data_IF_712592627651
#
_entry.id   IF_712592627651
#
_cell.length_a   1.000
_cell.length_b   1.000
_cell.length_c   1.000
_cell.angle_alpha   90.00
_cell.angle_beta   90.00
_cell.angle_gamma   90.00
#
_symmetry.space_group_name_H-M   'P 1'
#
loop_
_entity.id
_entity.type
_entity.pdbx_description
1 polymer ?
#
# COMPACT_ATOMS: atom_id res chain seq x y z
N UNK A 1 14.20 14.40 -14.91
CA UNK A 1 12.63 13.84 -13.64
C UNK A 1 13.43 14.31 -12.39
N UNK A 2 12.04 14.57 -11.22
CA UNK A 2 12.26 14.72 -9.76
C UNK A 2 12.52 13.36 -9.24
N UNK A 3 13.26 13.69 -8.19
CA UNK A 3 13.50 12.83 -7.31
C UNK A 3 13.08 13.32 -5.54
N UNK A 4 12.50 12.14 -5.37
CA UNK A 4 11.89 12.41 -3.72
C UNK A 4 12.13 11.17 -3.19
N UNK A 5 12.75 11.54 -2.04
CA UNK A 5 13.01 10.08 -1.02
C UNK A 5 11.64 10.18 -0.03
N UNK A 6 10.94 8.92 -0.28
CA UNK A 6 10.01 8.50 0.84
C UNK A 6 10.68 7.75 2.12
N UNK A 7 10.47 8.83 3.48
CA UNK A 7 10.56 8.48 5.24
C UNK A 7 9.25 8.08 6.12
N UNK A 8 10.06 7.57 6.95
CA UNK A 8 8.77 7.48 7.55
C UNK A 8 9.39 7.87 9.50
N UNK A 9 8.17 8.88 9.63
CA UNK A 9 8.83 9.65 11.16
C UNK A 9 8.99 8.63 12.12
N UNK A 10 8.75 7.73 12.18
CA UNK A 10 8.62 6.19 12.96
C UNK A 10 9.71 5.00 12.44
N UNK A 11 10.67 5.21 11.53
CA UNK A 11 11.04 3.84 10.67
C UNK A 11 12.60 3.76 11.62
N UNK A 12 12.32 2.34 11.86
CA UNK A 12 13.06 2.12 13.00
C UNK A 12 14.71 1.51 12.14
N UNK A 13 14.58 1.53 10.71
CA UNK A 13 15.74 1.85 9.80
C UNK A 13 15.95 2.89 9.19
N UNK A 14 16.69 4.27 10.09
CA UNK A 14 16.76 5.26 9.82
C UNK A 14 17.99 5.94 8.19
N UNK A 15 19.20 4.54 8.56
CA UNK A 15 19.85 4.66 7.17
C UNK A 15 19.46 4.04 6.38
N UNK A 16 18.29 3.44 5.81
CA UNK A 16 17.89 2.82 4.51
C UNK A 16 17.66 4.08 3.82
N UNK A 17 17.66 4.03 2.44
CA UNK A 17 17.48 5.75 1.39
C UNK A 17 16.58 4.77 0.62
N UNK A 18 14.96 5.32 0.65
CA UNK A 18 14.13 5.05 -0.06
C UNK A 18 13.75 6.14 -0.74
N UNK A 19 13.77 6.55 -2.11
CA UNK A 19 13.35 7.63 -3.31
C UNK A 19 12.58 6.91 -4.21
N UNK A 20 12.47 7.64 -5.14
CA UNK A 20 11.74 7.37 -6.52
C UNK A 20 12.08 8.39 -7.33
N UNK A 21 12.45 8.50 -8.72
CA UNK A 21 12.20 9.50 -9.71
C UNK A 21 11.16 8.98 -10.64
N UNK A 22 10.95 10.44 -10.83
CA UNK A 22 9.19 10.49 -12.17
C UNK A 22 8.99 11.67 -12.34
N UNK A 23 8.43 11.73 -13.38
CA UNK A 23 7.72 12.95 -13.86
C UNK A 23 6.96 14.14 -13.16
N UNK A 24 6.34 13.34 -11.72
CA UNK A 24 5.45 14.13 -11.45
C UNK A 24 5.93 15.19 -10.36
N UNK A 25 5.66 15.88 -9.63
CA UNK A 25 5.52 17.03 -9.04
C UNK A 25 5.28 17.13 -7.78
N UNK A 26 5.91 17.40 -6.58
CA UNK A 26 5.80 17.02 -5.48
C UNK A 26 4.72 16.73 -5.17
N UNK A 27 3.61 17.66 -5.20
CA UNK A 27 2.30 17.92 -4.55
C UNK A 27 1.61 16.24 -5.17
N UNK A 28 1.55 16.40 -6.64
CA UNK A 28 1.26 14.86 -7.11
C UNK A 28 1.72 14.03 -5.94
N UNK A 29 3.10 13.61 -6.24
CA UNK A 29 3.63 12.39 -5.09
C UNK A 29 3.14 12.36 -3.63
N UNK A 30 2.83 13.77 -3.11
CA UNK A 30 2.05 13.47 -1.89
C UNK A 30 0.97 13.00 -1.88
N UNK A 31 -0.02 13.89 -3.08
CA UNK A 31 -1.23 13.31 -3.01
C UNK A 31 -1.49 11.43 -3.70
N UNK A 32 -0.50 10.75 -4.63
CA UNK A 32 -0.40 9.53 -4.99
C UNK A 32 -0.09 8.82 -3.67
N UNK A 33 1.24 9.38 -2.67
CA UNK A 33 1.36 8.43 -1.62
C UNK A 33 0.10 8.47 -0.70
N UNK A 34 -1.09 9.14 -0.19
CA UNK A 34 -2.06 9.56 0.58
C UNK A 34 -2.79 8.89 -0.48
N UNK A 35 -3.38 8.04 -1.39
CA UNK A 35 -4.10 7.84 -1.96
C UNK A 35 -3.38 6.17 -2.24
N UNK A 36 -1.90 5.82 -1.84
CA UNK A 36 -1.68 4.31 -1.70
C UNK A 36 -2.17 4.07 -0.34
N UNK A 37 -1.64 4.68 0.73
CA UNK A 37 -2.77 4.50 2.40
C UNK A 37 -4.42 4.45 2.10
N UNK A 38 -4.66 5.04 1.92
CA UNK A 38 -6.04 4.99 1.83
C UNK A 38 -6.98 4.02 1.56
N UNK A 39 -5.79 3.81 0.10
CA UNK A 39 -6.46 2.81 -0.26
C UNK A 39 -5.99 1.03 0.38
N UNK A 40 -4.87 1.07 0.77
CA UNK A 40 -4.50 -0.08 1.25
C UNK A 40 -5.08 -0.25 2.70
N UNK A 41 -5.80 1.40 3.37
CA UNK A 41 -6.67 1.31 4.43
C UNK A 41 -7.89 0.93 4.54
N UNK A 42 -8.28 0.49 3.06
CA UNK A 42 -9.40 0.04 2.61
C UNK A 42 -9.82 -1.78 2.12
N UNK A 43 -8.38 -2.37 2.43
CA UNK A 43 -8.43 -3.42 2.10
C UNK A 43 -8.17 -4.46 2.87
N UNK A 44 -8.20 -5.58 3.34
CA UNK A 44 -8.09 -6.89 4.55
C UNK A 44 -6.97 -6.61 5.20
N UNK A 45 -6.78 -6.76 6.36
CA UNK A 45 -5.59 -6.81 7.03
C UNK A 45 -5.38 -7.79 7.94
N UNK A 46 -3.97 -8.03 7.28
CA UNK A 46 -3.18 -9.42 7.94
C UNK A 46 -2.37 -9.15 9.03
N UNK A 47 -2.29 -9.80 10.08
CA UNK A 47 -1.58 -9.53 11.75
C UNK A 47 -0.11 -10.04 10.82
N UNK A 48 0.63 -10.52 10.01
CA UNK A 48 1.64 -11.03 9.71
C UNK A 48 2.30 -10.18 9.03
N UNK A 49 1.87 -8.92 8.46
CA UNK A 49 1.96 -8.14 7.90
C UNK A 49 2.09 -6.64 8.93
N UNK A 50 3.01 -5.55 8.54
CA UNK A 50 2.68 -4.30 8.87
C UNK A 50 1.02 -3.57 8.78
N UNK A 51 0.68 -3.18 9.82
CA UNK A 51 -0.76 -2.30 9.64
C UNK A 51 -0.67 -1.21 8.60
N UNK A 52 0.43 -0.83 8.26
CA UNK A 52 0.57 0.05 7.48
C UNK A 52 1.82 -0.14 6.06
N UNK A 53 1.87 0.57 5.01
CA UNK A 53 2.66 0.92 3.87
C UNK A 53 3.55 1.90 4.82
N UNK A 54 4.84 0.63 4.92
CA UNK A 54 6.43 1.11 5.10
C UNK A 54 6.99 1.85 3.46
N UNK A 55 8.07 2.66 3.63
CA UNK A 55 8.58 3.80 3.01
C UNK A 55 9.32 2.44 1.39
N UNK A 56 9.65 1.28 1.40
CA UNK A 56 10.16 0.12 0.93
C UNK A 56 8.82 -0.04 0.04
N UNK A 57 7.58 -0.31 0.37
CA UNK A 57 5.88 -0.31 0.16
C UNK A 57 5.69 0.12 -0.82
N UNK A 58 5.97 1.86 -0.49
CA UNK A 58 5.64 2.98 -1.16
C UNK A 58 6.54 2.94 -2.60
N UNK A 59 7.69 2.53 -2.43
CA UNK A 59 8.80 3.22 -3.15
C UNK A 59 8.23 2.06 -4.82
N UNK A 60 8.01 0.50 -3.94
CA UNK A 60 7.28 -0.28 -5.11
C UNK A 60 6.34 -0.02 -5.90
N UNK A 61 5.23 0.08 -4.71
CA UNK A 61 3.64 0.78 -5.39
C UNK A 61 3.72 2.28 -6.29
N UNK A 62 4.50 2.64 -6.22
CA UNK A 62 4.65 3.65 -6.88
C UNK A 62 5.70 3.76 -8.17
N UNK A 63 6.69 2.58 -7.92
CA UNK A 63 6.82 2.33 -9.79
C UNK A 63 6.22 1.61 -9.86
N UNK A 64 5.32 0.38 -9.46
CA UNK A 64 4.09 -0.12 -10.15
C UNK A 64 2.80 0.53 -10.86
N UNK A 65 2.14 1.32 -9.95
CA UNK A 65 1.10 1.80 -10.24
C UNK A 65 1.08 3.02 -11.05
N UNK A 66 2.50 3.70 -10.70
CA UNK A 66 2.84 5.52 -11.10
C UNK A 66 3.83 5.17 -12.40
N UNK A 67 4.40 4.34 -12.62
CA UNK A 67 5.70 3.91 -13.45
C UNK A 67 7.06 4.98 -12.76
N UNK A 68 7.10 5.11 -12.12
CA UNK A 68 8.17 5.94 -10.57
C UNK A 68 9.42 4.70 -11.15
N UNK A 69 10.96 5.30 -11.05
CA UNK A 69 12.32 4.53 -11.06
C UNK A 69 12.41 4.80 -9.66
N UNK A 70 12.44 3.22 -9.22
CA UNK A 70 13.36 3.17 -7.72
C UNK A 70 14.45 3.53 -7.53
N UNK A 71 14.46 3.99 -6.32
CA UNK A 71 16.36 4.75 -6.24
C UNK A 71 16.62 4.27 -4.70
N UNK A 72 17.38 2.88 -4.44
CA UNK A 72 17.97 2.53 -2.87
C UNK A 72 19.43 3.29 -2.53
N UNK A 73 20.51 3.76 -3.79
CA UNK A 73 21.44 4.70 -3.06
C UNK A 73 21.16 6.10 -3.03
N UNK A 74 21.63 6.25 -1.66
CA UNK A 74 21.72 7.77 -1.72
C UNK A 74 22.51 8.73 -2.68
N UNK A 75 21.56 9.87 -2.93
CA UNK A 75 21.41 10.79 -4.35
C UNK A 75 20.87 11.77 -3.85
N UNK A 76 21.33 13.04 -4.60
CA UNK A 76 20.37 14.54 -4.55
C UNK A 76 19.28 14.15 -4.56
N UNK A 77 18.19 14.80 -3.59
CA UNK A 77 16.81 14.72 -3.78
C UNK A 77 16.46 16.10 -4.07
N UNK A 78 14.91 16.08 -4.27
CA UNK A 78 14.79 17.54 -4.42
C UNK A 78 13.62 17.76 -3.53
N UNK A 79 13.00 16.68 -2.81
CA UNK A 79 12.16 16.91 -1.48
C UNK A 79 11.99 15.47 -0.78
N UNK A 80 11.90 15.28 0.61
CA UNK A 80 11.27 14.21 1.04
C UNK A 80 9.62 14.42 1.51
N UNK A 81 9.23 13.10 1.54
CA UNK A 81 7.58 12.89 1.62
C UNK A 81 7.77 12.03 2.88
N UNK A 82 7.13 12.29 4.07
CA UNK A 82 7.31 11.88 4.99
C UNK A 82 5.93 10.90 5.27
N UNK A 83 5.77 9.64 5.15
CA UNK A 83 4.50 8.72 5.44
C UNK A 83 3.97 8.81 6.45
N UNK A 84 4.29 9.54 7.52
CA UNK A 84 3.52 10.26 8.74
C UNK A 84 2.79 11.47 8.27
N UNK A 85 3.55 12.35 8.41
CA UNK A 85 3.08 13.78 8.18
C UNK A 85 2.50 13.64 6.98
N UNK A 86 2.32 13.01 5.94
CA UNK A 86 1.51 13.00 4.76
C UNK A 86 0.10 12.61 5.21
N UNK A 87 -0.10 11.27 5.50
CA UNK A 87 -1.10 10.59 6.53
C UNK A 87 -2.14 11.96 7.14
N UNK A 88 -1.51 12.30 8.07
CA UNK A 88 -2.16 13.06 8.84
C UNK A 88 -2.71 14.21 8.16
N UNK A 89 -1.62 14.90 7.66
CA UNK A 89 -2.36 16.29 6.43
C UNK A 89 -2.93 16.04 5.90
N UNK A 90 -3.67 14.88 4.82
CA UNK A 90 -4.00 14.44 4.04
C UNK A 90 -5.83 13.83 4.22
N UNK A 91 -5.68 12.91 5.86
CA UNK A 91 -6.78 12.74 6.07
C UNK A 91 -7.33 13.77 6.42
N UNK A 92 -6.59 15.04 7.74
CA UNK A 92 -7.16 16.32 7.96
C UNK A 92 -8.25 16.83 6.96
N UNK A 93 -7.73 16.91 5.63
CA UNK A 93 -8.70 18.04 4.64
C UNK A 93 -9.09 16.68 3.72
N UNK A 94 -9.51 15.65 3.89
CA UNK A 94 -9.99 14.48 3.11
C UNK A 94 -10.83 15.10 2.13
N UNK A 95 -11.84 15.86 2.78
CA UNK A 95 -13.00 16.32 1.82
C UNK A 95 -12.50 17.43 0.82
N UNK A 96 -11.05 18.58 1.05
CA UNK A 96 -10.55 19.23 0.04
C UNK A 96 -9.72 18.09 -0.75
N UNK A 97 -9.30 17.82 -0.49
CA UNK A 97 -8.28 16.18 -1.51
C UNK A 97 -8.70 15.72 -2.24
N UNK A 98 -9.87 14.87 -1.74
CA UNK A 98 -10.67 14.08 -2.83
C UNK A 98 -10.58 14.14 -4.04
N UNK A 99 -11.39 15.10 -4.48
CA UNK A 99 -11.20 15.42 -6.11
C UNK A 99 -9.99 15.41 -6.49
N UNK A 100 -9.11 15.84 -6.43
CA UNK A 100 -7.36 15.79 -6.71
C UNK A 100 -6.85 14.53 -6.51
N UNK A 101 -7.30 13.88 -5.38
CA UNK A 101 -7.12 11.65 -5.16
C UNK A 101 -7.78 11.27 -6.65
N UNK A 102 -8.79 12.05 -6.96
CA UNK A 102 -9.52 11.24 -8.11
C UNK A 102 -8.72 11.55 -9.46
N UNK A 103 -8.10 12.85 -9.81
CA UNK A 103 -7.18 13.05 -10.85
C UNK A 103 -6.07 11.84 -11.12
N UNK A 104 -5.48 11.47 -9.65
CA UNK A 104 -4.22 10.59 -9.35
C UNK A 104 -4.79 9.53 -9.43
N UNK A 105 -6.01 8.95 -9.42
CA UNK A 105 -6.17 7.09 -8.96
C UNK A 105 -6.07 6.74 -10.46
N UNK A 106 -5.38 5.55 -10.13
CA UNK A 106 -5.51 4.95 -11.31
C UNK A 106 -6.19 3.27 -10.93
N UNK A 107 -6.17 2.61 -12.62
CA UNK A 107 -6.75 1.40 -12.14
C UNK A 107 -5.80 0.15 -11.65
N UNK A 108 -6.70 -1.32 -11.34
CA UNK A 108 -5.94 -1.85 -10.55
C UNK A 108 -4.74 -1.88 -9.08
N UNK A 109 -5.55 -0.51 -8.83
CA UNK A 109 -4.50 -0.09 -7.09
C UNK A 109 -4.74 -1.38 -6.34
N UNK A 110 -6.26 -1.69 -6.20
CA UNK A 110 -6.61 -2.66 -4.95
C UNK A 110 -5.63 -4.29 -5.44
N UNK A 111 -5.71 -4.37 -6.35
CA UNK A 111 -4.91 -5.42 -7.34
C UNK A 111 -3.58 -5.25 -7.04
N UNK A 112 -2.97 -4.14 -7.65
CA UNK A 112 -1.22 -4.17 -7.29
C UNK A 112 -1.00 -3.73 -5.61
N UNK A 113 -1.76 -3.64 -4.75
CA UNK A 113 -1.30 -3.50 -3.20
C UNK A 113 -1.32 -5.04 -2.47
N UNK A 114 -2.55 -5.46 -3.10
CA UNK A 114 -2.75 -7.14 -2.10
C UNK A 114 -1.57 -7.69 -3.17
N UNK A 115 -1.33 -7.82 -4.22
CA UNK A 115 0.12 -8.56 -4.56
C UNK A 115 1.00 -8.26 -4.09
N UNK A 116 1.32 -6.94 -3.76
CA UNK A 116 2.21 -6.95 -2.80
C UNK A 116 2.90 -7.17 -1.35
N UNK A 117 1.38 -7.07 -0.90
CA UNK A 117 0.95 -8.13 0.60
C UNK A 117 1.17 -9.19 0.65
N UNK A 118 0.81 -10.06 -0.69
CA UNK A 118 1.06 -11.27 -0.90
C UNK A 118 2.62 -11.30 -1.18
N UNK A 119 2.98 -10.60 -1.80
CA UNK A 119 4.95 -10.97 -2.30
C UNK A 119 5.40 -10.57 -0.87
N UNK A 120 4.84 -9.70 -0.10
CA UNK A 120 5.97 -9.30 1.44
C UNK A 120 5.94 -11.05 2.80
N UNK A 121 4.70 -11.05 2.54
CA UNK A 121 4.05 -12.49 3.21
C UNK A 121 5.11 -13.23 2.63
N UNK A 122 5.31 -13.97 1.38
CA UNK A 122 5.34 -14.97 0.92
C UNK A 122 7.27 -14.64 1.60
N UNK A 123 7.68 -13.40 1.21
CA UNK A 123 9.39 -13.42 1.88
C UNK A 123 9.58 -13.88 2.97
N UNK A 124 8.61 -13.09 3.87
CA UNK A 124 8.80 -13.03 5.56
C UNK A 124 8.60 -14.58 6.08
N UNK A 125 7.71 -15.38 5.12
CA UNK A 125 7.40 -16.46 5.32
C UNK A 125 8.04 -17.43 6.38
N UNK A 126 9.40 -17.57 5.37
CA UNK A 126 10.77 -18.28 6.57
C UNK A 126 11.11 -17.67 7.85
N UNK A 127 11.23 -16.84 7.84
CA UNK A 127 11.59 -15.86 9.18
C UNK A 127 10.48 -16.16 10.64
N UNK A 128 8.99 -15.86 9.71
CA UNK A 128 7.93 -16.74 11.08
C UNK A 128 8.11 -17.69 11.68
N UNK A 129 8.36 -18.91 10.30
CA UNK A 129 8.30 -19.75 11.07
C UNK A 129 9.42 -20.35 12.18
N UNK A 130 10.25 -19.35 11.96
CA UNK A 130 11.46 -19.40 13.01
C UNK A 130 11.41 -18.40 14.26
N UNK A 131 10.20 -17.23 14.53
CA UNK A 131 10.38 -16.39 15.10
C UNK A 131 9.12 -16.12 15.66
N UNK A 132 7.48 -16.46 15.41
CA UNK A 132 6.59 -16.83 15.70
C UNK A 132 5.43 -17.63 14.86
N UNK A 133 5.15 -18.71 15.86
CA UNK A 133 4.29 -20.20 14.73
C UNK A 133 2.59 -19.14 14.63
N UNK A 134 2.41 -18.79 15.56
CA UNK A 134 1.17 -18.53 15.51
C UNK A 134 0.88 -17.66 14.25
N UNK A 135 1.64 -16.84 13.60
CA UNK A 135 1.44 -15.50 12.36
C UNK A 135 2.07 -16.71 11.26
N UNK A 136 2.88 -17.57 11.45
CA UNK A 136 3.08 -18.24 10.53
C UNK A 136 2.01 -19.33 10.55
N UNK A 137 1.48 -19.64 10.63
CA UNK A 137 0.26 -20.58 10.55
C UNK A 137 -0.95 -19.71 10.20
N UNK A 138 -1.25 -18.50 10.40
CA UNK A 138 -2.01 -17.15 9.93
C UNK A 138 -1.59 -16.91 8.22
N UNK A 139 -0.26 -16.35 7.73
CA UNK A 139 -0.19 -16.67 7.02
C UNK A 139 0.20 -17.69 5.91
N UNK A 140 0.67 -19.02 6.69
CA UNK A 140 -0.31 -20.46 5.36
C UNK A 140 -1.59 -20.05 5.18
N UNK A 141 -2.30 -19.61 5.73
CA UNK A 141 -3.82 -19.85 5.69
C UNK A 141 -4.33 -18.55 4.72
N UNK A 142 -3.58 -17.62 5.04
CA UNK A 142 -3.88 -16.42 4.02
C UNK A 142 -3.38 -16.30 2.99
N UNK A 143 -2.18 -16.41 2.48
CA UNK A 143 -1.74 -16.47 1.35
C UNK A 143 -2.22 -16.98 0.33
N UNK A 144 -3.00 -18.77 0.38
CA UNK A 144 -3.21 -18.94 -0.61
C UNK A 144 -4.86 -18.17 -0.88
N UNK A 145 -5.06 -17.51 0.18
CA UNK A 145 -6.79 -17.16 -0.18
C UNK A 145 -6.36 -15.78 -1.04
N UNK A 146 -5.29 -15.00 -0.56
CA UNK A 146 -4.94 -13.57 -1.57
C UNK A 146 -4.61 -14.09 -2.64
N UNK A 147 -3.67 -14.55 -2.98
CA UNK A 147 -3.46 -15.71 -4.63
C UNK A 147 -4.60 -16.12 -4.93
N UNK A 148 -5.71 -16.50 -4.91
CA UNK A 148 -7.31 -16.91 -5.23
C UNK A 148 -7.95 -15.61 -5.94
N UNK A 149 -8.33 -14.30 -4.80
CA UNK A 149 -8.61 -13.52 -5.17
C UNK A 149 -8.01 -12.45 -6.22
N UNK A 150 -6.69 -12.68 -5.90
CA UNK A 150 -5.63 -11.80 -7.36
C UNK A 150 -5.98 -12.70 -8.85
N UNK A 151 -6.93 -14.20 -8.80
CA UNK A 151 -6.85 -14.78 -9.31
C UNK A 151 -8.37 -14.51 -10.24
N UNK A 152 -9.06 -13.64 -9.34
CA UNK A 152 -10.85 -13.39 -10.03
C UNK A 152 -11.68 -13.88 -9.30
N UNK A 153 -11.37 -14.49 -7.76
CA UNK A 153 -12.18 -15.44 -6.88
C UNK A 153 -12.68 -13.86 -5.82
N UNK A 154 -14.00 -13.76 -5.73
CA UNK A 154 -14.56 -12.85 -4.71
C UNK A 154 -14.05 -13.15 -3.26
N UNK A 155 -14.06 -12.50 -2.60
CA UNK A 155 -13.94 -12.96 -1.36
C UNK A 155 -14.60 -13.58 -0.49
N UNK A 156 -14.21 -14.90 0.33
CA UNK A 156 -15.54 -15.69 1.01
C UNK A 156 -15.70 -15.36 2.20
N UNK A 157 -16.88 -15.24 2.53
CA UNK A 157 -17.51 -14.32 3.75
C UNK A 157 -16.93 -15.32 5.39
N UNK A 158 -16.47 -16.91 4.68
CA UNK A 158 -16.13 -17.77 5.86
C UNK A 158 -14.52 -17.62 6.10
N UNK A 159 -13.97 -16.69 5.33
CA UNK A 159 -12.26 -16.10 5.54
C UNK A 159 -12.80 -15.12 6.33
N UNK A 160 -13.55 -14.55 6.68
CA UNK A 160 -13.44 -13.24 7.65
C UNK A 160 -12.95 -12.10 7.74
N UNK A 161 -12.39 -11.83 6.35
CA UNK A 161 -11.53 -10.44 6.15
C UNK A 161 -12.14 -9.30 6.34
N UNK A 162 -11.83 -8.60 7.29
CA UNK A 162 -11.76 -7.14 7.62
C UNK A 162 -10.84 -6.27 7.16
N UNK A 163 -11.10 -4.70 6.54
CA UNK A 163 -10.23 -3.81 6.65
C UNK A 163 -10.12 -3.60 7.70
N UNK A 164 -8.95 -2.19 8.38
CA UNK A 164 -8.37 -1.34 9.49
C UNK A 164 -9.83 -1.02 10.08
N UNK A 165 -10.76 -0.62 9.62
CA UNK A 165 -11.98 -0.36 10.75
C UNK A 165 -13.01 -1.17 10.56
N UNK A 166 -12.36 -2.39 10.68
CA UNK A 166 -13.04 -3.30 11.04
C UNK A 166 -14.47 -4.39 10.31
N UNK A 167 -14.58 -3.29 8.96
CA UNK A 167 -15.59 -3.57 7.92
C UNK A 167 -15.19 -4.81 6.86
N UNK A 168 -16.22 -5.71 6.94
CA UNK A 168 -16.50 -6.31 6.03
C UNK A 168 -15.98 -6.49 4.70
N UNK A 169 -15.04 -7.42 3.85
CA UNK A 169 -14.39 -7.08 3.35
C UNK A 169 -15.07 -8.70 2.19
N UNK A 170 -16.57 -8.97 2.96
CA UNK A 170 -17.13 -10.30 1.94
C UNK A 170 -17.70 -9.90 0.55
N UNK A 171 -17.44 -10.83 -0.46
CA UNK A 171 -17.85 -10.91 -2.10
C UNK A 171 -17.09 -10.06 -2.93
N UNK A 172 -16.44 -9.10 -2.44
CA UNK A 172 -15.41 -8.07 -3.10
C UNK A 172 -14.28 -8.98 -3.76
N UNK A 173 -14.11 -8.16 -5.27
CA UNK A 173 -13.39 -8.65 -6.32
C UNK A 173 -12.26 -7.26 -6.39
N UNK A 174 -11.02 -7.78 -6.39
CA UNK A 174 -9.69 -7.36 -6.28
C UNK A 174 -8.98 -7.30 -7.71
N UNK A 175 -9.54 -7.77 -8.98
CA UNK A 175 -8.57 -7.82 -10.05
C UNK A 175 -8.67 -6.38 -10.95
N UNK A 176 -7.77 -6.59 -11.77
CA UNK A 176 -7.51 -5.56 -12.13
C UNK A 176 -9.02 -5.01 -13.54
N UNK A 177 -9.43 -3.63 -13.13
CA UNK A 177 -10.73 -2.85 -13.49
C UNK A 177 -10.03 -2.48 -14.48
N UNK A 178 -10.72 -1.88 -15.60
CA UNK A 178 -10.64 -0.86 -16.96
C UNK A 178 -10.74 1.09 -16.63
N UNK A 179 -11.15 1.18 -14.81
CA UNK A 179 -11.66 2.33 -14.28
C UNK A 179 -10.47 2.20 -13.26
N UNK A 180 -10.59 3.35 -12.85
CA UNK A 180 -9.46 3.82 -11.71
C UNK A 180 -9.98 3.39 -10.10
N UNK A 181 -9.64 2.88 -9.76
CA UNK A 181 -9.98 2.51 -8.25
C UNK A 181 -10.17 3.25 -7.13
N UNK A 182 -11.70 4.20 -7.16
CA UNK A 182 -11.96 5.23 -6.35
C UNK A 182 -11.75 4.71 -4.51
N UNK A 183 -11.93 5.54 -3.87
CA UNK A 183 -11.70 5.56 -2.47
C UNK A 183 -13.15 5.31 -2.62
N UNK A 184 -13.67 4.33 -2.23
CA UNK A 184 -15.24 3.24 -1.51
C UNK A 184 -15.61 4.67 -0.45
N UNK A 185 -14.98 4.69 0.56
CA UNK A 185 -14.87 5.14 2.04
C UNK A 185 -14.26 6.30 1.86
N UNK A 186 -15.07 7.42 2.85
CA UNK A 186 -14.12 8.50 3.25
C UNK A 186 -14.54 8.08 5.17
N UNK A 187 -13.72 8.35 5.77
CA UNK A 187 -14.20 8.10 7.49
C UNK A 187 -15.51 9.91 7.91
#
# INVERSE_FOLDING_TARGET
MNKFRITHTYATRKDDFYAIETMMNLHQVDLAVAYLQFMHFNLPTFNFLNDGLCELDVIVLMHRIYGANIITDRTAIKAEVDLYVNWEHQLSRIHKTLPELHEIARPGVNEGILFHLWEMGNRILPMLKQTNQALYDEALLQLPRIDRVLKGTSVDPAWGWESFDGERCDGNLYTKQSTPDFLVRLF
#
